data_IF_308418133786
#
_entry.id   IF_308418133786
#
_cell.length_a   1.000
_cell.length_b   1.000
_cell.length_c   1.000
_cell.angle_alpha   90.00
_cell.angle_beta   90.00
_cell.angle_gamma   90.00
#
_symmetry.space_group_name_H-M   'P 1'
#
loop_
_entity.id
_entity.type
_entity.pdbx_description
1 polymer ?
#
# COMPACT_ATOMS: atom_id res chain seq x y z
N UNK A 1 -10.71 -2.46 -15.69
CA UNK A 1 -10.57 -4.08 -15.45
C UNK A 1 -10.53 -4.42 -13.82
N UNK A 2 -9.65 -3.96 -13.50
CA UNK A 2 -9.27 -4.20 -11.75
C UNK A 2 -10.80 -3.77 -10.67
N UNK A 3 -11.21 -3.01 -11.19
CA UNK A 3 -12.50 -2.27 -10.20
C UNK A 3 -13.49 -3.08 -11.13
N UNK A 4 -13.24 -3.27 -12.35
CA UNK A 4 -14.42 -4.56 -12.35
C UNK A 4 -14.50 -5.31 -12.28
N UNK A 5 -13.43 -6.11 -11.53
CA UNK A 5 -13.44 -7.53 -10.78
C UNK A 5 -14.12 -7.44 -9.75
N UNK A 6 -13.86 -6.11 -9.20
CA UNK A 6 -13.90 -5.95 -7.60
C UNK A 6 -15.66 -5.47 -7.62
N UNK A 7 -16.04 -5.25 -8.54
CA UNK A 7 -17.21 -4.32 -8.73
C UNK A 7 -18.39 -6.00 -9.06
N UNK A 8 -17.72 -6.66 -9.35
CA UNK A 8 -18.17 -7.99 -9.44
C UNK A 8 -18.99 -8.27 -11.37
N UNK A 9 -18.20 -7.36 -11.95
CA UNK A 9 -18.54 -7.58 -13.45
C UNK A 9 -18.28 -8.11 -14.28
N UNK A 10 -16.67 -8.33 -13.88
CA UNK A 10 -15.86 -9.44 -14.49
C UNK A 10 -15.77 -10.54 -13.56
N UNK A 11 -16.21 -11.59 -13.66
CA UNK A 11 -16.37 -12.60 -12.93
C UNK A 11 -15.96 -14.10 -13.53
N UNK A 12 -14.94 -14.12 -14.34
CA UNK A 12 -14.10 -15.10 -15.07
C UNK A 12 -12.63 -14.99 -14.92
N UNK A 13 -11.92 -16.00 -15.36
CA UNK A 13 -10.42 -15.21 -15.50
C UNK A 13 -10.24 -15.20 -17.07
N UNK A 14 -11.38 -15.81 -17.64
CA UNK A 14 -11.26 -15.91 -19.38
C UNK A 14 -11.91 -14.74 -19.90
N UNK A 15 -12.03 -14.28 -18.83
CA UNK A 15 -13.14 -13.04 -19.89
C UNK A 15 -12.21 -11.86 -21.06
N UNK A 16 -13.14 -11.83 -21.76
CA UNK A 16 -12.56 -10.34 -23.04
C UNK A 16 -11.35 -9.64 -22.62
N UNK A 17 -11.60 -8.98 -21.20
CA UNK A 17 -10.98 -7.65 -21.18
C UNK A 17 -9.34 -8.33 -20.13
N UNK A 18 -9.60 -9.55 -19.64
CA UNK A 18 -8.35 -10.23 -19.19
C UNK A 18 -7.44 -10.41 -20.00
N UNK A 19 -8.13 -11.42 -21.07
CA UNK A 19 -7.63 -12.05 -22.20
C UNK A 19 -7.11 -10.83 -23.05
N UNK A 20 -7.40 -9.70 -23.35
CA UNK A 20 -6.80 -8.80 -24.42
C UNK A 20 -5.66 -8.55 -23.57
N UNK A 21 -5.47 -8.25 -22.50
CA UNK A 21 -4.13 -7.85 -21.51
C UNK A 21 -3.05 -9.30 -21.71
N UNK A 22 -3.13 -10.16 -21.69
CA UNK A 22 -2.69 -11.29 -21.39
C UNK A 22 -2.41 -12.08 -22.81
N UNK A 23 -2.05 -11.43 -24.14
CA UNK A 23 -1.76 -12.54 -25.26
C UNK A 23 -0.71 -13.58 -25.07
N UNK A 24 -1.15 -14.48 -25.55
CA UNK A 24 -0.52 -16.27 -25.47
C UNK A 24 -0.98 -16.77 -23.84
N UNK A 25 -1.72 -16.60 -23.44
CA UNK A 25 -1.42 -17.31 -21.70
C UNK A 25 -2.69 -17.80 -21.99
N UNK A 26 -2.80 -19.22 -21.37
CA UNK A 26 -4.09 -19.67 -21.15
C UNK A 26 -5.03 -19.68 -20.35
N UNK A 27 -5.47 -18.92 -20.12
CA UNK A 27 -6.57 -18.15 -18.92
C UNK A 27 -8.08 -19.37 -19.01
N UNK A 28 -7.74 -20.07 -17.49
CA UNK A 28 -8.81 -20.73 -17.54
C UNK A 28 -10.44 -20.03 -17.30
N UNK A 29 -11.46 -21.07 -17.43
CA UNK A 29 -12.72 -20.84 -17.55
C UNK A 29 -12.87 -21.09 -15.93
N UNK A 30 -12.80 -19.84 -15.41
CA UNK A 30 -13.05 -20.23 -13.65
C UNK A 30 -13.67 -19.30 -13.19
N UNK A 31 -14.47 -19.40 -12.43
CA UNK A 31 -14.74 -18.27 -11.53
C UNK A 31 -13.62 -17.22 -10.80
N UNK A 32 -13.93 -15.97 -10.80
CA UNK A 32 -13.08 -15.49 -9.88
C UNK A 32 -13.48 -15.17 -8.75
N UNK A 33 -12.24 -15.33 -7.86
CA UNK A 33 -13.02 -15.33 -6.37
C UNK A 33 -12.65 -14.20 -5.29
N UNK A 34 -12.92 -12.89 -5.69
CA UNK A 34 -12.54 -11.86 -4.97
C UNK A 34 -12.44 -11.93 -3.34
N UNK A 35 -10.82 -11.21 -2.69
CA UNK A 35 -10.84 -11.44 -1.29
C UNK A 35 -10.40 -9.68 -1.25
N UNK A 36 -10.62 -9.46 -0.04
CA UNK A 36 -10.97 -7.73 0.78
C UNK A 36 -11.11 -8.08 1.80
N UNK A 37 -10.48 -6.94 2.45
CA UNK A 37 -10.20 -6.97 4.09
C UNK A 37 -11.60 -6.76 4.65
N UNK A 38 -11.99 -7.59 6.11
CA UNK A 38 -12.45 -6.99 6.62
C UNK A 38 -12.53 -6.26 7.98
N UNK A 39 -11.31 -5.81 7.93
CA UNK A 39 -11.10 -4.82 8.87
C UNK A 39 -10.68 -3.58 8.27
N UNK A 40 -11.18 -2.54 9.51
CA UNK A 40 -10.25 -1.07 8.56
C UNK A 40 -8.82 -1.26 8.55
N UNK A 41 -8.46 -0.71 7.32
CA UNK A 41 -7.52 -0.90 7.00
C UNK A 41 -6.62 0.24 6.18
N UNK A 42 -5.72 0.66 6.11
CA UNK A 42 -4.58 1.56 5.62
C UNK A 42 -4.45 0.81 3.78
N UNK A 43 -4.26 -0.56 3.60
CA UNK A 43 -4.33 -0.81 2.81
C UNK A 43 -5.25 -1.11 1.82
N UNK A 44 -6.65 -1.11 2.38
CA UNK A 44 -7.82 -0.84 1.97
C UNK A 44 -7.88 0.52 1.20
N UNK A 45 -7.25 1.62 2.07
CA UNK A 45 -7.92 2.70 1.63
C UNK A 45 -6.73 3.14 0.86
N UNK A 46 -5.71 2.60 0.57
CA UNK A 46 -4.76 2.51 -0.99
C UNK A 46 -5.10 1.92 -2.25
N UNK A 47 -5.49 0.65 -1.65
CA UNK A 47 -6.41 0.05 -2.91
C UNK A 47 -7.50 0.87 -3.55
N UNK A 48 -8.60 1.19 -2.50
CA UNK A 48 -9.67 1.56 -2.78
C UNK A 48 -9.40 3.21 -3.61
N UNK A 49 -8.87 4.29 -2.93
CA UNK A 49 -8.27 5.47 -3.37
C UNK A 49 -7.82 5.34 -5.20
N UNK A 50 -6.70 4.02 -5.67
CA UNK A 50 -6.11 3.59 -6.77
C UNK A 50 -7.42 3.28 -7.19
N UNK A 51 -8.38 2.84 -6.99
CA UNK A 51 -9.74 1.95 -8.09
C UNK A 51 -10.89 3.32 -8.51
N UNK A 52 -10.70 4.14 -7.11
CA UNK A 52 -11.31 5.89 -7.80
C UNK A 52 -10.85 6.52 -8.42
N UNK A 53 -9.37 6.50 -8.52
CA UNK A 53 -8.61 7.39 -9.71
C UNK A 53 -8.65 6.44 -11.28
N UNK A 54 -8.70 5.23 -11.29
CA UNK A 54 -9.03 4.55 -13.03
C UNK A 54 -10.49 3.75 -13.36
N UNK A 55 -11.45 3.71 -12.00
CA UNK A 55 -12.79 3.33 -12.35
C UNK A 55 -13.40 4.48 -12.03
N UNK A 56 -14.20 4.82 -12.82
CA UNK A 56 -15.34 6.20 -12.42
C UNK A 56 -16.19 4.87 -11.78
N UNK A 57 -17.11 3.95 -12.36
CA UNK A 57 -17.87 3.39 -11.63
C UNK A 57 -17.90 3.28 -10.33
N UNK A 58 -16.52 2.72 -10.09
CA UNK A 58 -15.77 2.38 -8.87
C UNK A 58 -15.96 3.83 -8.07
N UNK A 59 -15.17 4.52 -8.71
CA UNK A 59 -15.31 6.05 -7.84
C UNK A 59 -17.29 6.41 -6.96
N UNK A 60 -18.35 5.90 -8.17
CA UNK A 60 -19.41 6.84 -7.89
C UNK A 60 -19.89 5.97 -6.96
N UNK A 61 -19.95 4.32 -7.31
CA UNK A 61 -20.63 3.39 -6.53
C UNK A 61 -20.26 3.35 -4.84
N UNK A 62 -18.89 2.52 -4.64
CA UNK A 62 -18.01 2.36 -3.48
C UNK A 62 -17.02 3.76 -3.18
N UNK A 63 -16.47 3.88 -3.48
CA UNK A 63 -15.90 5.42 -3.19
C UNK A 63 -14.49 4.88 -2.73
N UNK A 64 -13.97 5.70 -2.00
CA UNK A 64 -12.18 5.46 -0.96
C UNK A 64 -12.37 5.38 0.79
N UNK A 65 -11.69 4.98 1.10
CA UNK A 65 -11.94 4.39 2.34
C UNK A 65 -10.81 3.52 3.29
N UNK A 66 -10.90 3.49 4.55
CA UNK A 66 -10.32 2.69 5.28
C UNK A 66 -11.16 1.36 5.10
N UNK A 67 -12.31 1.66 4.96
CA UNK A 67 -13.86 0.57 5.02
C UNK A 67 -14.67 0.96 4.24
N UNK A 68 -15.23 0.23 3.21
CA UNK A 68 -16.11 0.75 2.09
C UNK A 68 -16.87 -0.06 1.81
N UNK A 69 -18.45 -0.07 1.27
CA UNK A 69 -19.43 -1.01 0.97
C UNK A 69 -18.84 -2.45 -0.04
N UNK A 70 -18.41 -3.22 0.17
CA UNK A 70 -18.04 -3.75 -1.01
C UNK A 70 -19.05 -4.28 -1.88
N UNK A 71 -19.24 -4.52 -2.54
CA UNK A 71 -20.13 -4.97 -4.09
C UNK A 71 -20.25 -6.53 -4.13
N UNK A 72 -18.82 -6.94 -3.60
CA UNK A 72 -18.72 -8.43 -3.34
C UNK A 72 -17.02 -9.12 -2.50
N UNK A 73 -16.56 -10.25 -2.35
CA UNK A 73 -15.51 -10.39 -1.99
C UNK A 73 -15.54 -11.21 -0.61
N UNK A 74 -14.72 -12.40 -0.39
CA UNK A 74 -14.51 -13.11 0.92
C UNK A 74 -14.08 -11.62 2.00
N UNK A 75 -14.02 -11.82 3.61
CA UNK A 75 -12.91 -10.96 4.25
C UNK A 75 -12.05 -11.80 4.68
N UNK A 76 -11.02 -11.40 4.76
CA UNK A 76 -9.71 -11.68 5.50
C UNK A 76 -9.52 -10.65 6.33
N UNK A 77 -9.27 -10.69 7.66
CA UNK A 77 -8.25 -9.80 8.49
C UNK A 77 -7.17 -9.47 8.27
N UNK A 78 -6.93 -8.38 8.55
CA UNK A 78 -4.85 -8.25 8.10
C UNK A 78 -5.02 -8.39 6.88
N UNK A 79 -3.55 -8.61 6.69
CA UNK A 79 -2.60 -8.45 5.30
C UNK A 79 -2.67 -9.94 5.62
N UNK A 80 -2.33 -10.91 6.44
CA UNK A 80 -2.43 -12.32 6.91
C UNK A 80 -3.41 -13.06 6.65
N UNK A 81 -4.92 -12.45 6.92
CA UNK A 81 -5.70 -13.26 6.63
C UNK A 81 -6.44 -13.26 5.15
N UNK A 82 -6.12 -12.34 4.26
CA UNK A 82 -6.02 -12.04 3.07
C UNK A 82 -4.98 -13.15 2.24
N UNK A 83 -4.19 -12.84 2.66
CA UNK A 83 -2.65 -14.00 1.71
C UNK A 83 -2.82 -14.97 2.10
N UNK A 84 -3.99 -15.23 3.34
CA UNK A 84 -3.68 -17.07 3.48
C UNK A 84 -5.24 -17.40 2.75
N UNK A 85 -6.11 -16.20 2.65
CA UNK A 85 -7.27 -16.56 1.71
C UNK A 85 -6.69 -17.34 0.29
N UNK A 86 -6.30 -16.47 0.05
CA UNK A 86 -5.58 -16.26 -1.62
C UNK A 86 -4.73 -17.21 -2.02
N UNK A 87 -3.59 -17.93 -0.92
CA UNK A 87 -3.18 -19.09 -0.74
C UNK A 87 -4.12 -20.51 -0.91
N UNK A 88 -5.02 -20.67 -0.48
CA UNK A 88 -6.27 -21.59 -0.07
C UNK A 88 -7.07 -21.89 -0.97
N UNK A 89 -8.07 -20.62 -1.79
CA UNK A 89 -8.75 -20.38 -2.53
C UNK A 89 -8.60 -20.74 -4.25
N UNK A 90 -8.86 -22.05 -4.57
CA UNK A 90 -8.50 -21.45 -6.32
C UNK A 90 -8.73 -20.33 -7.02
N UNK A 91 -8.50 -20.01 -7.94
CA UNK A 91 -8.83 -19.00 -8.74
C UNK A 91 -9.14 -17.63 -7.91
N UNK A 92 -8.60 -17.10 -7.07
CA UNK A 92 -8.94 -15.83 -5.95
C UNK A 92 -7.83 -15.40 -6.58
N UNK A 93 -8.32 -13.66 -6.19
CA UNK A 93 -7.28 -12.54 -6.10
C UNK A 93 -7.82 -11.59 -4.72
N UNK A 94 -6.56 -11.25 -4.26
CA UNK A 94 -6.64 -10.27 -2.89
C UNK A 94 -5.51 -9.23 -3.55
N UNK A 95 -5.85 -8.29 -2.74
CA UNK A 95 -4.62 -7.06 -2.72
C UNK A 95 -3.59 -7.12 -1.12
N UNK A 96 -2.68 -7.38 -0.80
CA UNK A 96 -2.03 -7.58 -0.03
C UNK A 96 -0.43 -6.43 -0.15
N UNK A 97 0.01 -6.22 1.05
CA UNK A 97 1.44 -5.55 1.04
C UNK A 97 2.53 -6.61 0.65
N UNK A 98 3.35 -6.14 -0.21
CA UNK A 98 4.02 -6.76 -0.90
C UNK A 98 5.30 -7.91 -0.40
N UNK A 99 5.42 -7.48 1.05
CA UNK A 99 6.22 -8.70 1.75
C UNK A 99 5.25 -10.11 1.90
N UNK A 100 3.98 -9.68 2.28
CA UNK A 100 2.84 -11.02 2.25
C UNK A 100 2.63 -11.74 1.06
N UNK A 101 3.06 -11.12 -0.18
CA UNK A 101 3.06 -11.71 -1.55
C UNK A 101 4.51 -12.86 -1.48
N UNK A 102 5.74 -12.33 -1.00
CA UNK A 102 6.63 -12.66 -1.14
C UNK A 102 7.19 -13.93 0.09
N UNK A 103 6.91 -13.80 1.31
CA UNK A 103 7.17 -14.34 2.35
C UNK A 103 6.16 -15.94 2.10
N UNK A 104 4.37 -15.48 1.67
CA UNK A 104 3.86 -17.03 1.30
C UNK A 104 4.39 -17.11 0.01
N UNK A 105 5.04 -16.78 -0.99
CA UNK A 105 5.28 -17.01 -2.16
C UNK A 105 3.86 -17.25 -3.26
N UNK A 106 2.98 -16.06 -2.89
CA UNK A 106 1.97 -16.09 -3.79
C UNK A 106 1.57 -15.75 -4.66
N UNK A 107 1.31 -16.28 -6.16
CA UNK A 107 1.55 -15.06 -7.56
C UNK A 107 0.68 -14.19 -7.46
N UNK A 108 1.48 -12.97 -7.90
CA UNK A 108 1.63 -11.72 -8.31
C UNK A 108 0.67 -11.39 -9.62
N UNK A 109 0.61 -10.23 -10.01
CA UNK A 109 0.59 -9.69 -11.24
C UNK A 109 0.74 -8.22 -11.40
N UNK A 110 1.26 -8.05 -12.67
CA UNK A 110 2.10 -6.84 -12.98
C UNK A 110 0.85 -5.62 -13.06
N UNK A 111 0.55 -4.43 -13.29
CA UNK A 111 -0.27 -3.73 -13.40
C UNK A 111 0.59 -3.09 -14.45
N UNK A 112 -0.48 -2.76 -15.15
CA UNK A 112 -0.25 -0.87 -16.55
C UNK A 112 -0.22 0.40 -15.00
N UNK A 113 0.47 0.77 -15.22
CA UNK A 113 0.73 2.57 -14.41
C UNK A 113 -0.16 3.37 -15.15
N UNK A 114 0.33 4.68 -14.76
CA UNK A 114 -0.83 5.94 -15.30
C UNK A 114 0.06 6.22 -17.05
N UNK A 115 1.50 5.99 -16.83
CA UNK A 115 1.90 5.91 -18.37
C UNK A 115 1.57 5.36 -19.62
N UNK A 116 0.71 4.07 -19.19
CA UNK A 116 0.31 2.74 -19.88
C UNK A 116 1.57 1.83 -19.69
N UNK A 117 2.72 1.69 -19.21
CA UNK A 117 3.72 1.17 -19.22
C UNK A 117 3.15 -0.32 -17.97
N UNK A 118 3.44 -1.56 -18.44
CA UNK A 118 2.77 -2.82 -17.36
C UNK A 118 4.20 -2.65 -16.94
N UNK A 119 4.18 -2.72 -15.11
CA UNK A 119 5.61 -3.08 -14.22
C UNK A 119 5.37 -3.99 -13.21
N UNK A 120 6.16 -4.42 -12.65
CA UNK A 120 6.51 -5.23 -11.78
C UNK A 120 6.44 -4.80 -10.22
N UNK A 121 5.95 -5.04 -9.35
CA UNK A 121 6.21 -4.64 -7.96
C UNK A 121 7.37 -4.95 -7.28
N UNK A 122 7.97 -3.92 -6.93
CA UNK A 122 9.32 -3.86 -6.24
C UNK A 122 9.98 -2.58 -5.79
N UNK A 123 11.06 -2.60 -5.01
CA UNK A 123 11.86 -1.89 -4.69
C UNK A 123 11.89 -0.25 -5.60
N UNK A 124 12.32 -0.73 -6.65
CA UNK A 124 12.84 -0.04 -7.93
C UNK A 124 10.79 1.07 -8.29
N UNK A 125 10.02 0.25 -8.50
CA UNK A 125 9.26 0.60 -9.08
C UNK A 125 8.36 1.40 -7.70
N UNK A 126 8.25 0.82 -6.51
CA UNK A 126 8.11 1.86 -5.29
C UNK A 126 8.20 3.34 -5.09
N UNK A 127 10.02 3.21 -5.27
CA UNK A 127 10.45 4.38 -5.08
C UNK A 127 10.17 5.53 -6.06
N UNK A 128 10.12 4.60 -7.64
CA UNK A 128 9.96 5.66 -9.01
C UNK A 128 8.26 6.28 -8.31
N UNK A 129 7.35 5.30 -7.78
CA UNK A 129 6.11 6.32 -7.47
C UNK A 129 6.43 7.28 -6.23
N UNK A 130 7.17 7.46 -5.03
CA UNK A 130 7.41 8.45 -4.47
C UNK A 130 8.08 9.52 -4.83
N UNK A 131 8.62 9.28 -5.97
CA UNK A 131 9.66 10.03 -6.97
C UNK A 131 9.43 11.84 -6.55
N UNK A 132 8.17 11.93 -6.73
CA UNK A 132 7.58 13.13 -7.10
C UNK A 132 7.08 13.86 -5.88
N UNK A 133 7.08 13.22 -4.71
CA UNK A 133 6.56 13.94 -3.47
C UNK A 133 7.03 14.88 -2.69
N UNK A 134 6.32 15.61 -2.46
CA UNK A 134 6.87 16.78 -1.67
C UNK A 134 6.83 16.81 0.23
N UNK A 135 7.54 15.34 0.29
CA UNK A 135 8.09 15.27 1.99
C UNK A 135 7.90 16.93 2.83
N UNK A 136 8.74 17.82 2.17
CA UNK A 136 9.42 18.79 3.63
C UNK A 136 7.35 20.02 3.33
N UNK A 137 6.63 19.63 2.50
CA UNK A 137 5.28 20.39 2.77
C UNK A 137 4.37 19.79 3.39
N UNK A 138 4.80 18.26 3.30
CA UNK A 138 3.51 17.18 3.96
C UNK A 138 4.26 16.18 4.15
N UNK A 139 3.80 15.52 5.25
CA UNK A 139 4.04 13.74 5.07
C UNK A 139 2.64 13.42 4.72
N UNK A 140 1.73 14.04 4.32
CA UNK A 140 0.43 13.49 3.92
C UNK A 140 0.64 13.63 2.44
N UNK A 141 0.76 12.12 1.97
CA UNK A 141 1.70 12.14 0.42
C UNK A 141 0.24 11.32 -0.04
N UNK A 142 -0.22 11.00 -1.07
CA UNK A 142 -0.68 9.78 -1.70
C UNK A 142 0.28 9.80 -2.89
N UNK A 143 0.27 7.94 -2.71
CA UNK A 143 1.63 7.93 -3.49
C UNK A 143 1.17 7.01 -5.14
N UNK A 144 -0.67 7.08 -4.80
CA UNK A 144 -1.13 5.88 -6.01
C UNK A 144 -1.55 6.49 -7.50
N UNK A 145 -1.28 5.88 -8.29
CA UNK A 145 -0.97 5.99 -10.09
C UNK A 145 -0.36 7.60 -9.97
N UNK A 146 0.76 7.80 -9.60
CA UNK A 146 1.96 8.75 -10.43
C UNK A 146 2.19 8.56 -11.14
N UNK A 147 2.50 9.75 -12.06
CA UNK A 147 3.14 9.56 -13.22
C UNK A 147 4.35 8.78 -12.76
N UNK A 148 5.27 8.71 -14.17
CA UNK A 148 6.21 7.91 -14.41
C UNK A 148 6.45 6.45 -14.88
N UNK A 149 7.37 6.09 -16.13
CA UNK A 149 7.66 4.93 -16.80
C UNK A 149 7.39 3.43 -15.55
N UNK A 150 8.04 4.04 -14.72
CA UNK A 150 8.25 2.77 -14.02
C UNK A 150 7.96 2.90 -12.20
N UNK A 151 6.75 3.43 -12.34
CA UNK A 151 6.10 3.86 -10.78
C UNK A 151 5.09 2.97 -10.87
N UNK A 152 5.01 1.89 -9.58
CA UNK A 152 3.88 1.23 -8.97
C UNK A 152 2.87 1.65 -9.28
N UNK A 153 1.45 1.65 -9.43
CA UNK A 153 0.31 1.80 -9.53
C UNK A 153 -0.18 1.91 -7.97
N UNK A 154 -0.01 1.20 -7.09
CA UNK A 154 -0.92 0.96 -5.75
C UNK A 154 0.20 1.61 -4.53
N UNK A 155 1.07 2.53 -4.64
CA UNK A 155 2.22 2.71 -3.47
C UNK A 155 1.40 3.72 -2.71
N UNK A 156 1.82 2.97 -1.06
CA UNK A 156 1.65 3.62 -0.34
C UNK A 156 2.58 4.18 1.18
N UNK A 157 2.87 5.27 1.66
CA UNK A 157 3.47 5.23 2.75
C UNK A 157 3.17 4.66 3.76
N UNK A 158 3.63 4.56 5.25
CA UNK A 158 2.63 4.27 6.26
C UNK A 158 3.66 5.18 7.68
N UNK A 159 2.70 5.91 8.74
CA UNK A 159 3.09 6.57 9.26
C UNK A 159 2.66 5.73 10.44
N UNK A 160 3.90 6.85 11.83
CA UNK A 160 4.00 6.74 12.78
C UNK A 160 2.77 7.75 13.62
N UNK A 161 2.28 7.37 14.54
CA UNK A 161 1.37 8.88 15.08
C UNK A 161 1.87 8.64 16.58
N UNK A 162 2.16 9.80 17.21
CA UNK A 162 2.24 10.15 18.87
C UNK A 162 1.52 11.52 18.93
N UNK A 163 1.31 11.45 20.16
CA UNK A 163 1.09 12.54 20.45
C UNK A 163 2.23 14.21 20.57
N UNK A 164 1.80 14.81 20.51
CA UNK A 164 2.26 16.38 20.30
C UNK A 164 2.86 16.80 22.04
N UNK A 165 1.82 16.41 22.64
CA UNK A 165 2.48 16.40 24.39
C UNK A 165 2.23 14.91 24.71
N UNK A 166 3.51 15.23 25.07
CA UNK A 166 3.75 13.68 26.06
C UNK A 166 3.39 13.54 27.57
N UNK A 167 2.83 13.32 28.24
CA UNK A 167 2.89 12.77 29.62
C UNK A 167 3.72 11.97 30.14
N UNK A 168 3.85 11.29 29.06
CA UNK A 168 4.89 9.93 29.64
C UNK A 168 6.31 9.79 28.68
N UNK A 169 7.19 11.41 28.89
CA UNK A 169 8.06 11.45 27.89
C UNK A 169 9.31 10.30 28.20
N UNK A 170 9.75 9.88 29.06
CA UNK A 170 10.72 8.73 29.05
C UNK A 170 9.96 7.65 27.78
N UNK A 171 8.93 7.36 27.72
CA UNK A 171 8.45 5.97 26.75
C UNK A 171 8.42 6.94 25.57
N UNK A 172 7.83 8.26 25.32
CA UNK A 172 8.47 9.31 23.92
C UNK A 172 9.85 8.92 23.92
N UNK A 173 10.57 9.72 24.07
CA UNK A 173 12.31 9.49 24.54
C UNK A 173 12.47 7.77 23.89
N UNK A 174 11.98 7.01 24.41
CA UNK A 174 12.48 5.60 24.23
C UNK A 174 11.54 5.25 22.58
N UNK A 175 10.73 5.58 22.13
CA UNK A 175 10.27 5.70 20.58
C UNK A 175 10.81 6.19 19.68
N UNK A 176 10.90 7.28 19.89
CA UNK A 176 11.89 8.29 18.92
C UNK A 176 12.99 7.76 18.69
N UNK A 177 14.17 7.35 19.89
CA UNK A 177 15.37 6.68 19.96
C UNK A 177 15.20 5.26 18.85
N UNK A 178 14.17 4.38 19.22
CA UNK A 178 14.06 3.30 18.75
C UNK A 178 13.85 3.54 16.89
N UNK A 179 13.02 4.57 16.66
CA UNK A 179 13.15 5.06 15.24
C UNK A 179 14.02 5.80 14.72
N UNK A 180 14.76 6.76 15.55
CA UNK A 180 16.49 7.20 15.38
C UNK A 180 17.21 6.08 14.82
N UNK A 181 17.58 4.67 15.23
CA UNK A 181 18.20 3.51 15.32
C UNK A 181 17.76 3.11 13.46
N UNK A 182 16.42 2.81 13.86
CA UNK A 182 15.56 2.12 12.46
C UNK A 182 15.84 2.80 11.64
N UNK A 183 16.03 4.46 11.12
CA UNK A 183 16.12 5.25 10.16
C UNK A 183 17.84 5.54 9.73
N UNK A 184 18.60 5.05 10.66
CA UNK A 184 19.78 5.03 10.63
C UNK A 184 20.64 3.66 10.23
N UNK A 185 19.76 2.57 10.60
CA UNK A 185 20.89 1.21 10.56
C UNK A 185 20.10 0.44 9.75
N UNK A 186 18.69 0.25 9.71
CA UNK A 186 17.53 -0.38 8.86
C UNK A 186 17.41 -0.37 7.95
N UNK A 187 18.12 0.43 6.90
CA UNK A 187 17.35 0.20 5.42
C UNK A 187 17.94 -0.46 4.95
N UNK A 188 19.27 -1.72 4.83
CA UNK A 188 19.04 -2.94 4.53
C UNK A 188 17.71 -4.01 5.42
N UNK A 189 17.73 -3.85 6.37
CA UNK A 189 16.38 -5.07 7.10
C UNK A 189 15.10 -4.91 6.30
N UNK A 190 14.76 -3.18 6.27
CA UNK A 190 13.63 -2.79 5.35
C UNK A 190 13.93 -3.62 3.58
N UNK A 191 14.60 -3.03 3.32
CA UNK A 191 14.89 -3.71 1.59
C UNK A 191 14.95 -5.26 1.68
N UNK A 192 15.56 -5.68 2.63
CA UNK A 192 15.66 -7.46 2.80
C UNK A 192 14.48 -8.06 2.70
N UNK A 193 13.51 -7.10 3.51
CA UNK A 193 11.85 -7.55 3.57
C UNK A 193 10.91 -6.35 2.50
N UNK A 194 11.63 -5.86 1.28
CA UNK A 194 11.17 -4.98 0.03
C UNK A 194 10.65 -4.02 0.42
N UNK A 195 10.49 -3.43 1.48
CA UNK A 195 10.18 -2.00 2.10
C UNK A 195 11.89 -1.19 0.97
N UNK A 196 10.86 -0.18 0.83
CA UNK A 196 11.75 1.14 0.09
C UNK A 196 12.51 1.85 1.19
N UNK A 197 13.34 1.53 2.06
CA UNK A 197 14.17 2.82 2.46
C UNK A 197 13.67 4.38 2.23
N UNK A 198 13.60 5.49 3.76
CA UNK A 198 13.02 6.74 3.37
C UNK A 198 14.77 7.05 2.37
N UNK A 199 13.87 8.47 1.70
CA UNK A 199 15.64 8.75 1.30
C UNK A 199 16.52 9.87 2.35
N UNK A 200 17.23 9.97 2.69
CA UNK A 200 17.71 11.06 3.73
C UNK A 200 17.48 12.09 3.65
N UNK A 201 16.71 12.63 2.35
CA UNK A 201 16.42 14.09 2.39
C UNK A 201 14.95 13.99 3.47
N UNK A 202 14.26 13.01 3.20
CA UNK A 202 13.02 12.63 3.97
C UNK A 202 13.10 12.26 5.79
N UNK A 203 14.45 11.58 5.83
CA UNK A 203 14.62 11.50 7.17
C UNK A 203 14.83 12.64 7.45
N UNK A 204 15.92 13.72 7.10
CA UNK A 204 15.85 14.67 8.09
C UNK A 204 14.91 15.57 8.56
N UNK A 205 13.48 15.58 7.51
CA UNK A 205 12.37 16.17 7.33
C UNK A 205 11.83 15.70 8.94
N UNK A 206 11.60 14.44 8.85
CA UNK A 206 11.28 13.44 9.86
C UNK A 206 12.34 13.79 11.31
N UNK A 207 13.33 13.96 11.17
CA UNK A 207 13.73 14.34 12.69
C UNK A 207 13.66 15.97 13.20
N UNK A 208 13.10 16.63 11.81
CA UNK A 208 12.69 17.93 12.41
C UNK A 208 11.45 18.17 12.63
N UNK A 209 11.02 17.15 12.22
CA UNK A 209 9.32 17.25 12.63
C UNK A 209 9.44 17.00 14.19
N UNK A 210 10.11 15.96 15.01
CA UNK A 210 10.36 15.37 15.94
C UNK A 210 10.55 16.49 17.53
N UNK A 211 11.10 17.58 17.05
CA UNK A 211 10.92 19.06 17.77
C UNK A 211 9.44 19.45 17.94
N UNK A 212 8.63 19.03 17.64
CA UNK A 212 7.02 19.13 17.87
C UNK A 212 6.33 18.39 18.94
N UNK A 213 7.22 17.67 19.20
CA UNK A 213 6.78 16.46 20.64
C UNK A 213 7.56 16.65 21.67
N UNK A 214 6.90 17.33 22.77
CA UNK A 214 7.19 18.28 23.87
C UNK A 214 6.49 17.18 25.00
N UNK A 215 7.26 17.32 25.96
CA UNK A 215 6.45 17.00 27.83
C UNK A 215 5.54 17.91 27.54
N UNK A 216 5.07 18.11 28.85
CA UNK A 216 3.68 18.87 29.61
C UNK A 216 4.69 20.00 29.59
N UNK A 217 6.05 20.38 30.41
CA UNK A 217 6.44 21.57 30.68
C UNK A 217 6.94 22.37 29.14
N UNK A 218 6.20 21.76 27.98
CA UNK A 218 7.16 22.30 26.91
C UNK A 218 8.33 21.98 26.11
N UNK A 219 9.39 21.12 26.87
CA UNK A 219 10.61 20.83 26.62
C UNK A 219 10.37 19.84 25.85
N UNK A 220 11.11 19.69 24.57
CA UNK A 220 11.76 19.09 23.53
C UNK A 220 12.28 17.50 24.01
N UNK A 221 11.33 16.42 23.63
CA UNK A 221 11.22 14.66 24.11
C UNK A 221 12.83 14.49 23.17
N UNK A 222 13.06 14.43 22.24
CA UNK A 222 13.93 13.91 21.43
C UNK A 222 15.39 14.51 21.72
N UNK A 223 15.35 15.52 22.62
CA UNK A 223 16.49 15.77 22.84
C UNK A 223 17.21 15.45 24.33
#
# INVERSE_FOLDING_TARGET
>A
MLGDIYLGKISKWNDPAITALNPGVALPDAAIAPVRRADGSGTTFGFTNYLSKVNAEWKEKVGEGKAVNWPTGAGGKGNEGVAAFVGRLPNSIGYVEYAYVKQNKLTYTQLQNKEGAFVSPDDETFKAAAAGADWAKSFYQILTNQPGKNAWPITSATFILMHKTQEKPAQAATSLKFFDWAYKQGDKTAADLDYVPMPDAVKNVIFKSWNDIKDTSGKVVSK
#
